data_IF_202244873436
#
_entry.id   IF_202244873436
#
_cell.length_a   1.000
_cell.length_b   1.000
_cell.length_c   1.000
_cell.angle_alpha   90.00
_cell.angle_beta   90.00
_cell.angle_gamma   90.00
#
_symmetry.space_group_name_H-M   'P 1'
#
loop_
_entity.id
_entity.type
_entity.pdbx_description
1 polymer ?
#
# COMPACT_ATOMS: atom_id res chain seq x y z
N UNK A 1 -1.83 -23.29 2.61
CA UNK A 1 -1.74 -23.14 3.81
C UNK A 1 -1.85 -24.61 4.40
N UNK A 2 -2.19 -25.33 3.64
CA UNK A 2 -2.47 -26.71 4.16
C UNK A 2 -1.09 -27.62 4.43
N UNK A 3 -0.31 -27.27 2.68
CA UNK A 3 1.23 -27.45 2.87
C UNK A 3 2.15 -27.27 4.04
N UNK A 4 1.98 -25.69 4.28
CA UNK A 4 3.27 -25.03 5.22
C UNK A 4 2.78 -25.67 6.74
N UNK A 5 1.43 -25.65 7.06
CA UNK A 5 0.41 -26.73 8.27
C UNK A 5 1.34 -27.95 8.62
N UNK A 6 1.08 -28.88 7.38
CA UNK A 6 1.94 -29.96 7.33
C UNK A 6 3.25 -30.21 7.46
N UNK A 7 3.76 -29.03 6.98
CA UNK A 7 5.28 -29.28 7.37
C UNK A 7 5.84 -28.27 8.60
N UNK A 8 5.21 -27.92 9.39
CA UNK A 8 5.28 -27.09 10.44
C UNK A 8 5.80 -25.72 10.50
N UNK A 9 5.65 -25.15 9.38
CA UNK A 9 5.29 -23.79 9.14
C UNK A 9 4.28 -23.00 9.43
N UNK A 10 4.34 -21.43 10.34
CA UNK A 10 3.19 -20.89 10.13
C UNK A 10 2.04 -20.68 8.89
N UNK A 11 0.87 -20.88 9.38
CA UNK A 11 0.30 -20.42 8.33
C UNK A 11 0.18 -18.95 7.80
N UNK A 12 0.40 -18.11 8.58
CA UNK A 12 0.98 -17.07 8.50
C UNK A 12 1.90 -16.61 7.27
N UNK A 13 3.12 -17.19 7.49
CA UNK A 13 4.28 -17.00 5.95
C UNK A 13 4.10 -17.81 4.65
N UNK A 14 3.20 -18.75 5.03
CA UNK A 14 2.46 -19.70 3.85
C UNK A 14 0.98 -19.21 3.09
N UNK A 15 0.91 -17.89 3.74
CA UNK A 15 -0.53 -17.52 2.79
C UNK A 15 0.12 -16.36 1.35
N UNK A 16 -0.02 -16.43 0.27
CA UNK A 16 0.67 -16.06 -0.88
C UNK A 16 -0.56 -15.06 -1.09
N UNK A 17 -0.34 -14.24 -1.80
CA UNK A 17 -1.31 -13.06 -2.16
C UNK A 17 -2.29 -13.20 -2.53
N UNK A 18 -1.99 -14.29 -3.45
CA UNK A 18 -3.48 -15.28 -4.54
C UNK A 18 -4.55 -15.71 -3.56
N UNK A 19 -4.12 -16.49 -2.29
CA UNK A 19 -4.67 -16.84 -1.53
C UNK A 19 -5.62 -16.58 -0.25
N UNK A 20 -5.07 -14.86 -0.25
CA UNK A 20 -5.55 -14.12 0.52
C UNK A 20 -6.46 -13.03 0.04
N UNK A 21 -5.53 -13.10 -0.84
CA UNK A 21 -6.50 -11.65 -1.36
C UNK A 21 -6.78 -11.46 -2.88
N UNK A 22 -5.94 -11.69 -3.80
CA UNK A 22 -5.91 -11.78 -5.27
C UNK A 22 -7.29 -12.35 -5.53
N UNK A 23 -7.41 -14.35 -5.35
CA UNK A 23 -8.86 -14.44 -5.79
C UNK A 23 -9.89 -14.17 -5.38
N UNK A 24 -9.91 -13.49 -4.52
CA UNK A 24 -11.35 -13.03 -4.03
C UNK A 24 -11.75 -11.32 -4.31
N UNK A 25 -10.53 -10.77 -4.68
CA UNK A 25 -10.87 -9.58 -5.82
C UNK A 25 -11.45 -10.25 -6.85
N UNK A 26 -10.55 -10.97 -7.56
CA UNK A 26 -11.37 -11.27 -8.67
C UNK A 26 -12.74 -11.90 -8.78
N UNK A 27 -12.85 -13.12 -8.08
CA UNK A 27 -14.58 -13.20 -8.03
C UNK A 27 -15.47 -11.87 -7.52
N UNK A 28 -14.83 -11.22 -6.74
CA UNK A 28 -15.90 -9.87 -6.60
C UNK A 28 -15.60 -9.33 -7.88
N UNK A 29 -14.54 -9.03 -8.23
CA UNK A 29 -14.70 -8.36 -10.15
C UNK A 29 -15.66 -9.04 -11.24
N UNK A 30 -15.60 -10.37 -11.55
CA UNK A 30 -16.30 -10.83 -12.61
C UNK A 30 -17.36 -11.53 -11.89
N UNK A 31 -18.05 -11.25 -10.69
CA UNK A 31 -19.68 -11.21 -10.00
C UNK A 31 -20.39 -9.56 -10.71
N UNK A 32 -19.59 -8.76 -10.66
CA UNK A 32 -19.74 -7.44 -10.37
C UNK A 32 -19.63 -7.09 -12.06
N UNK A 33 -19.32 -7.87 -12.84
CA UNK A 33 -19.84 -7.57 -14.18
C UNK A 33 -18.05 -7.01 -14.90
N UNK A 34 -17.61 -7.16 -14.18
CA UNK A 34 -15.60 -6.69 -14.56
C UNK A 34 -14.56 -8.08 -14.97
N UNK A 35 -14.30 -7.78 -16.59
CA UNK A 35 -13.11 -8.66 -17.16
C UNK A 35 -11.91 -8.52 -16.60
N UNK A 36 -11.56 -9.63 -16.37
CA UNK A 36 -10.10 -9.59 -15.56
C UNK A 36 -9.37 -10.66 -16.30
N UNK A 37 -7.88 -9.44 -16.48
CA UNK A 37 -6.79 -10.65 -16.83
C UNK A 37 -5.82 -10.96 -15.63
N UNK A 38 -5.00 -11.76 -15.41
CA UNK A 38 -3.68 -11.75 -14.49
C UNK A 38 -2.81 -12.04 -15.05
N UNK A 39 -1.79 -11.33 -14.39
CA UNK A 39 -0.40 -11.40 -14.72
C UNK A 39 0.43 -11.22 -13.06
N UNK A 40 1.25 -11.93 -13.18
CA UNK A 40 2.35 -11.80 -12.09
C UNK A 40 3.75 -10.55 -12.41
N UNK A 41 3.52 -10.50 -11.04
CA UNK A 41 4.98 -9.65 -11.19
C UNK A 41 6.26 -9.90 -11.46
N UNK A 42 6.75 -11.14 -11.66
CA UNK A 42 7.71 -11.61 -12.44
C UNK A 42 7.50 -10.84 -13.87
N UNK A 43 6.22 -11.61 -14.53
CA UNK A 43 5.92 -10.97 -15.86
C UNK A 43 6.35 -9.15 -16.04
N UNK A 44 5.97 -8.59 -15.11
CA UNK A 44 5.67 -7.49 -15.45
C UNK A 44 7.49 -6.69 -15.16
N UNK A 45 8.41 -7.28 -14.39
CA UNK A 45 9.08 -7.05 -14.30
C UNK A 45 10.29 -6.93 -15.60
N UNK A 46 10.22 -8.61 -16.29
CA UNK A 46 11.14 -8.98 -17.63
C UNK A 46 10.06 -8.59 -18.77
N UNK A 47 8.64 -8.53 -19.02
CA UNK A 47 7.99 -8.40 -19.97
C UNK A 47 7.00 -7.27 -19.62
N UNK A 48 7.15 -5.86 -19.57
CA UNK A 48 6.43 -5.00 -19.33
C UNK A 48 5.76 -4.44 -20.40
N UNK A 49 6.00 -4.76 -21.96
CA UNK A 49 4.96 -4.89 -23.07
C UNK A 49 3.30 -5.84 -22.27
N UNK A 50 3.26 -6.57 -21.14
CA UNK A 50 2.25 -7.04 -20.79
C UNK A 50 1.56 -6.09 -20.22
N UNK A 51 1.53 -4.92 -20.15
CA UNK A 51 0.37 -3.96 -20.12
C UNK A 51 0.25 -2.99 -21.21
N UNK A 52 0.78 -3.44 -22.48
CA UNK A 52 -0.04 -3.08 -23.51
C UNK A 52 -1.15 -4.08 -23.57
N UNK A 53 -2.29 -3.01 -24.42
CA UNK A 53 -3.38 -3.09 -24.55
C UNK A 53 -4.68 -3.08 -23.34
N UNK A 54 -3.83 -2.77 -22.27
CA UNK A 54 -4.83 -2.10 -21.15
C UNK A 54 -5.40 -1.11 -20.54
N UNK A 55 -6.13 -0.44 -20.32
CA UNK A 55 -6.43 0.70 -19.87
C UNK A 55 -6.65 0.94 -18.69
N UNK A 56 -6.25 -0.44 -17.74
CA UNK A 56 -6.02 -0.35 -15.72
C UNK A 56 -5.65 -1.55 -15.55
N UNK A 57 -4.73 -0.99 -14.46
CA UNK A 57 -4.04 -2.26 -13.78
C UNK A 57 -4.38 -1.76 -12.63
N UNK A 58 -4.51 -3.31 -11.80
CA UNK A 58 -5.18 -3.53 -10.74
C UNK A 58 -4.17 -4.28 -9.95
N UNK A 59 -3.51 -3.63 -8.40
CA UNK A 59 -2.90 -4.34 -7.44
C UNK A 59 -3.63 -4.42 -6.33
N UNK A 60 -3.49 -5.34 -5.52
CA UNK A 60 -4.80 -5.69 -4.45
C UNK A 60 -3.74 -6.47 -2.88
N UNK A 61 -4.50 -6.54 -2.05
CA UNK A 61 -4.09 -6.89 -0.94
C UNK A 61 -2.37 -6.35 -0.54
N UNK A 62 -1.76 -7.16 0.06
CA UNK A 62 -0.68 -6.88 0.23
C UNK A 62 1.03 -7.39 -0.32
N UNK A 63 1.03 -6.39 -1.62
CA UNK A 63 2.28 -6.29 -2.28
C UNK A 63 3.88 -5.63 -2.28
N UNK A 64 3.84 -5.98 -1.43
CA UNK A 64 5.22 -5.39 -0.37
C UNK A 64 6.60 -5.15 -1.22
N UNK A 65 6.81 -6.29 -2.08
CA UNK A 65 8.13 -6.50 -2.93
C UNK A 65 7.99 -6.00 -4.03
N UNK A 66 8.91 -4.83 -4.83
CA UNK A 66 9.18 -4.41 -5.74
C UNK A 66 10.02 -4.20 -6.64
N UNK A 67 10.34 -4.53 -7.59
CA UNK A 67 12.02 -4.10 -8.37
C UNK A 67 11.70 -2.32 -9.05
N UNK A 68 12.65 -2.39 -9.14
CA UNK A 68 13.08 -0.39 -9.73
C UNK A 68 12.27 -0.50 -10.72
N UNK A 69 12.47 -1.63 -12.00
CA UNK A 69 11.91 -2.03 -13.02
C UNK A 69 10.55 -2.22 -13.61
N UNK A 70 10.35 -2.76 -12.94
CA UNK A 70 8.18 -3.00 -12.28
C UNK A 70 7.83 -1.54 -11.90
N UNK A 71 8.67 -0.79 -11.52
CA UNK A 71 8.15 0.68 -10.98
C UNK A 71 8.51 1.39 -12.30
N UNK A 72 9.29 1.25 -12.75
CA UNK A 72 9.80 1.98 -13.88
C UNK A 72 8.51 1.51 -15.46
N UNK A 73 8.19 0.37 -15.75
CA UNK A 73 6.98 0.20 -16.72
C UNK A 73 5.70 0.74 -15.89
N UNK A 74 5.43 0.75 -14.53
CA UNK A 74 4.40 1.34 -14.21
C UNK A 74 4.11 2.81 -14.40
N UNK A 75 4.57 3.88 -13.73
CA UNK A 75 5.10 5.12 -14.31
C UNK A 75 5.51 5.26 -15.57
N UNK A 76 6.23 4.73 -16.32
CA UNK A 76 5.65 4.50 -18.14
C UNK A 76 3.83 4.57 -18.50
N UNK A 77 3.61 3.14 -18.17
CA UNK A 77 2.67 2.99 -18.46
C UNK A 77 1.40 4.08 -18.13
N UNK A 78 1.21 4.75 -16.99
CA UNK A 78 0.57 5.52 -16.58
C UNK A 78 0.49 6.78 -17.13
N UNK A 79 2.12 7.57 -17.90
CA UNK A 79 2.66 8.80 -18.07
C UNK A 79 1.89 8.57 -19.86
N UNK A 80 2.12 7.06 -20.22
CA UNK A 80 1.42 7.22 -21.33
C UNK A 80 -0.12 7.10 -21.46
N UNK A 81 -0.93 7.04 -20.84
CA UNK A 81 -2.48 7.13 -20.38
C UNK A 81 -3.68 6.08 -19.67
N UNK A 82 -2.34 4.71 -19.34
CA UNK A 82 -2.56 3.91 -18.47
C UNK A 82 -3.12 4.43 -16.95
N UNK A 83 -4.37 3.45 -16.41
CA UNK A 83 -4.53 3.81 -15.22
C UNK A 83 -3.99 3.18 -14.32
N UNK A 84 -4.11 3.23 -12.82
CA UNK A 84 -4.33 2.47 -11.73
C UNK A 84 -4.40 2.43 -10.78
N UNK A 85 -5.36 1.49 -10.75
CA UNK A 85 -6.21 1.15 -9.37
C UNK A 85 -5.34 0.17 -8.32
N UNK A 86 -5.05 0.71 -7.15
CA UNK A 86 -4.26 -0.14 -6.05
C UNK A 86 -4.95 -0.42 -4.45
N UNK A 87 -5.46 -1.30 -4.94
CA UNK A 87 -6.32 -1.36 -3.69
C UNK A 87 -5.31 -2.41 -2.38
N UNK A 88 -4.30 -1.85 -2.01
CA UNK A 88 -3.36 -2.59 -1.30
C UNK A 88 -2.31 -1.82 -0.37
N UNK A 89 -2.08 -2.05 0.41
CA UNK A 89 -1.30 -1.69 1.39
C UNK A 89 0.16 -2.23 1.47
N UNK A 90 1.22 -1.39 2.26
CA UNK A 90 2.78 -1.67 2.29
C UNK A 90 3.64 -2.04 1.29
N UNK A 91 3.74 -0.87 0.12
CA UNK A 91 4.37 -0.68 -0.61
C UNK A 91 5.93 -0.27 -0.23
N UNK A 92 6.46 -1.26 0.20
CA UNK A 92 7.70 -1.03 0.86
C UNK A 92 9.52 -1.12 0.81
N UNK A 93 9.62 -2.50 0.06
CA UNK A 93 10.50 -2.86 -0.38
C UNK A 93 10.93 -2.75 -1.67
N UNK A 94 12.27 -2.74 -1.73
CA UNK A 94 12.39 -2.42 -2.85
C UNK A 94 13.34 -3.76 -3.15
N UNK A 95 13.01 -5.29 -4.27
CA UNK A 95 14.07 -6.01 -4.14
C UNK A 95 14.52 -6.12 -5.83
N UNK A 96 15.59 -6.86 -5.54
CA UNK A 96 16.55 -7.28 -7.26
C UNK A 96 15.96 -8.70 -7.74
N UNK A 97 15.55 -8.84 -8.70
CA UNK A 97 15.68 -10.17 -9.31
C UNK A 97 17.07 -10.39 -9.83
N UNK A 98 17.12 -11.97 -8.98
CA UNK A 98 18.96 -12.18 -10.14
C UNK A 98 18.27 -13.62 -10.71
N UNK A 99 19.96 -14.35 -10.98
CA UNK A 99 20.03 -15.11 -12.05
C UNK A 99 19.27 -15.51 -13.06
N UNK A 100 18.26 -14.79 -13.81
CA UNK A 100 17.53 -14.21 -14.72
C UNK A 100 15.98 -14.52 -14.05
N UNK A 101 15.73 -13.89 -12.98
CA UNK A 101 14.54 -14.35 -12.34
C UNK A 101 14.04 -15.75 -11.04
N UNK A 102 15.48 -16.51 -10.75
CA UNK A 102 15.52 -17.84 -10.32
C UNK A 102 15.85 -16.98 -8.98
N UNK A 103 16.00 -15.89 -8.60
CA UNK A 103 16.58 -15.51 -6.98
C UNK A 103 16.03 -14.06 -6.73
N UNK A 104 14.95 -13.81 -5.66
CA UNK A 104 14.53 -12.60 -5.19
C UNK A 104 15.35 -12.29 -3.90
N UNK A 105 16.02 -11.41 -3.98
CA UNK A 105 16.99 -10.25 -2.99
C UNK A 105 16.48 -9.30 -2.43
N UNK A 106 16.08 -9.50 -1.10
CA UNK A 106 15.82 -8.44 -0.34
C UNK A 106 16.24 -8.80 1.35
N UNK A 107 17.39 -7.68 1.78
CA UNK A 107 17.85 -7.52 2.79
C UNK A 107 17.15 -7.27 4.12
N UNK A 108 15.66 -6.05 3.72
CA UNK A 108 14.67 -5.11 4.35
C UNK A 108 15.86 -4.20 5.36
N UNK A 109 15.41 -4.58 6.87
CA UNK A 109 16.07 -4.35 7.64
C UNK A 109 17.70 -4.01 7.72
N UNK A 110 18.10 -5.30 7.49
CA UNK A 110 19.50 -5.35 6.94
C UNK A 110 20.27 -4.89 6.10
N UNK A 111 19.76 -4.07 5.42
CA UNK A 111 19.69 -3.85 3.64
C UNK A 111 21.25 -2.74 4.00
N UNK A 112 21.08 -2.36 4.49
CA UNK A 112 23.02 -1.13 5.20
C UNK A 112 23.92 -1.79 5.50
N UNK A 113 23.76 -2.85 6.35
CA UNK A 113 24.95 -3.68 6.96
C UNK A 113 25.25 -5.01 5.81
N UNK A 114 24.02 -5.68 5.55
CA UNK A 114 24.79 -6.89 4.66
C UNK A 114 24.31 -6.56 2.93
N UNK A 115 23.38 -5.58 2.38
CA UNK A 115 23.38 -5.91 1.02
C UNK A 115 25.14 -5.32 0.29
N UNK A 116 25.40 -6.05 -0.61
CA UNK A 116 26.91 -5.90 -0.89
C UNK A 116 26.75 -4.23 -2.08
N UNK A 117 25.36 -4.27 -2.38
CA UNK A 117 25.35 -3.05 -3.00
C UNK A 117 24.92 -1.86 -2.42
N UNK A 118 24.71 -1.58 -1.34
CA UNK A 118 24.87 -0.43 -0.37
C UNK A 118 25.78 0.76 -0.38
N UNK A 119 26.94 -0.32 -0.43
CA UNK A 119 28.74 -0.23 -0.63
C UNK A 119 29.07 -0.03 -2.01
N UNK A 120 28.10 -0.17 -3.15
CA UNK A 120 28.62 0.15 -4.42
C UNK A 120 29.05 1.10 -5.05
N UNK A 121 29.12 1.85 -5.72
CA UNK A 121 29.04 2.77 -6.59
C UNK A 121 27.92 3.76 -6.53
N UNK A 122 26.52 2.89 -6.75
CA UNK A 122 25.17 3.03 -6.34
C UNK A 122 24.19 2.09 -6.03
N UNK A 123 24.19 2.79 -5.03
CA UNK A 123 23.81 2.24 -4.18
C UNK A 123 22.16 3.00 -4.01
N UNK A 124 21.53 2.93 -5.40
CA UNK A 124 20.27 3.39 -5.13
C UNK A 124 19.20 1.98 -5.45
N UNK A 125 20.33 1.14 -5.78
CA UNK A 125 19.51 -0.53 -5.92
C UNK A 125 19.33 -1.37 -4.99
N UNK A 126 19.84 -0.63 -3.46
CA UNK A 126 20.03 -1.08 -1.79
C UNK A 126 18.73 -1.88 -1.95
N UNK A 127 18.63 -3.17 -1.67
CA UNK A 127 17.03 -3.82 -1.12
C UNK A 127 16.92 -3.06 0.48
N UNK A 128 16.44 -2.38 0.62
CA UNK A 128 15.88 -2.07 1.69
C UNK A 128 14.81 -1.14 0.81
N UNK A 129 14.13 -0.51 2.27
CA UNK A 129 12.66 0.51 2.36
C UNK A 129 13.02 1.58 0.89
N UNK A 130 11.93 1.65 0.32
CA UNK A 130 12.11 2.28 -0.93
C UNK A 130 11.93 4.40 -0.59
N UNK A 131 12.00 4.58 0.59
CA UNK A 131 12.08 6.08 1.40
C UNK A 131 13.11 5.88 2.04
N UNK A 132 14.36 4.85 1.85
CA UNK A 132 15.77 5.35 2.62
C UNK A 132 16.47 6.30 1.35
N UNK A 133 17.29 7.05 2.28
CA UNK A 133 18.16 8.53 1.48
C UNK A 133 18.97 7.55 0.28
N UNK A 134 19.11 6.53 0.54
CA UNK A 134 20.61 5.78 -0.43
C UNK A 134 19.67 5.31 -2.03
N UNK A 135 18.44 5.35 -1.82
CA UNK A 135 17.51 4.53 -2.84
C UNK A 135 17.16 5.95 -3.71
N UNK A 136 16.76 6.85 -2.90
CA UNK A 136 16.36 7.92 -3.18
C UNK A 136 15.00 8.01 -4.00
N UNK A 137 14.34 6.84 -4.01
CA UNK A 137 12.66 6.54 -5.01
C UNK A 137 11.91 6.52 -3.86
N UNK A 138 10.78 7.52 -2.97
CA UNK A 138 9.99 7.13 -2.12
C UNK A 138 8.80 6.61 -2.76
N UNK A 139 8.34 5.49 -2.22
CA UNK A 139 6.87 4.59 -2.75
C UNK A 139 5.80 5.83 -3.32
N UNK A 140 5.52 6.87 -2.83
CA UNK A 140 4.55 8.21 -3.26
C UNK A 140 4.99 8.47 -4.59
N UNK A 141 6.52 8.38 -4.74
CA UNK A 141 6.65 8.97 -6.24
C UNK A 141 5.71 7.89 -7.24
N UNK A 142 5.50 6.67 -7.45
CA UNK A 142 4.82 5.89 -8.48
C UNK A 142 3.39 5.96 -7.44
N UNK A 143 3.03 5.35 -6.69
CA UNK A 143 1.50 5.49 -6.15
C UNK A 143 1.16 6.13 -5.21
N UNK A 144 1.94 7.55 -4.67
CA UNK A 144 1.19 8.26 -4.21
C UNK A 144 1.09 8.33 -2.38
N UNK A 145 1.80 7.37 -2.03
CA UNK A 145 2.18 6.68 -0.94
C UNK A 145 3.39 5.90 -0.25
N UNK A 146 3.44 5.93 0.90
CA UNK A 146 4.58 5.69 1.72
C UNK A 146 4.24 4.37 2.82
N UNK A 147 5.21 3.64 2.55
CA UNK A 147 4.79 2.95 3.66
C UNK A 147 5.54 2.99 4.84
N UNK A 148 6.80 4.02 5.06
CA UNK A 148 7.03 4.17 5.96
C UNK A 148 5.59 5.25 6.88
N UNK A 149 5.35 5.94 6.30
CA UNK A 149 4.42 6.89 6.74
C UNK A 149 3.13 6.35 7.17
N UNK A 150 2.44 4.85 6.54
CA UNK A 150 1.32 4.53 7.27
C UNK A 150 1.20 3.79 8.41
N UNK A 151 2.48 2.63 8.57
CA UNK A 151 3.21 2.29 9.36
C UNK A 151 1.71 1.16 9.43
N UNK A 152 2.05 -0.07 11.15
CA UNK A 152 1.12 -1.30 10.92
C UNK A 152 -0.34 -0.16 11.53
N UNK A 153 -1.70 -0.38 11.27
CA UNK A 153 -2.72 -0.30 11.62
C UNK A 153 -3.73 -1.78 12.35
N UNK A 154 -2.49 -2.34 12.30
CA UNK A 154 -2.45 -3.73 12.82
C UNK A 154 -3.34 -4.29 13.12
N UNK A 155 -3.36 -5.80 12.68
CA UNK A 155 -3.83 -6.86 13.46
C UNK A 155 -4.42 -6.78 14.58
N UNK A 156 -5.76 -5.96 14.10
CA UNK A 156 -6.84 -5.59 15.04
C UNK A 156 -6.62 -4.84 16.41
N UNK A 157 -5.05 -4.28 15.75
CA UNK A 157 -4.51 -3.92 17.25
C UNK A 157 -4.06 -2.67 17.55
N UNK A 158 -3.55 -2.17 16.65
CA UNK A 158 -2.74 -0.69 16.40
C UNK A 158 -3.51 0.19 15.37
N UNK A 159 -4.92 0.37 14.92
CA UNK A 159 -5.75 1.11 14.98
C UNK A 159 -6.65 1.27 16.06
N UNK A 160 -6.95 2.47 16.29
CA UNK A 160 -7.70 2.73 17.54
C UNK A 160 -8.77 1.70 17.73
N UNK A 161 -9.08 1.15 18.44
CA UNK A 161 -10.32 0.35 18.55
C UNK A 161 -11.52 1.38 18.45
N UNK A 162 -12.74 0.76 17.34
CA UNK A 162 -14.20 1.18 16.53
C UNK A 162 -13.48 2.04 15.36
N UNK A 163 -12.06 2.13 14.79
CA UNK A 163 -12.07 3.23 14.06
C UNK A 163 -11.59 2.18 12.84
N UNK A 164 -12.55 1.25 12.15
CA UNK A 164 -11.68 0.34 11.19
C UNK A 164 -12.06 0.34 9.41
N UNK A 165 -12.56 1.65 9.56
CA UNK A 165 -12.71 2.50 8.37
C UNK A 165 -12.04 3.62 7.68
N UNK A 166 -11.50 4.53 6.96
CA UNK A 166 -11.13 6.05 6.31
C UNK A 166 -12.23 6.84 7.10
N UNK A 167 -11.75 7.85 7.79
CA UNK A 167 -12.77 9.00 7.87
C UNK A 167 -12.34 9.72 6.43
N UNK A 168 -13.82 10.19 5.92
CA UNK A 168 -13.51 10.78 4.53
C UNK A 168 -13.52 12.30 4.85
N UNK A 169 -12.59 12.91 3.72
CA UNK A 169 -12.40 14.48 3.87
C UNK A 169 -12.88 15.20 2.41
N UNK A 170 -12.89 14.55 0.96
CA UNK A 170 -13.43 14.46 -0.14
C UNK A 170 -14.97 14.00 -0.32
N UNK A 171 -15.83 14.52 0.17
CA UNK A 171 -16.83 13.30 -0.16
C UNK A 171 -17.50 13.37 -1.75
N UNK A 172 -16.94 14.63 -2.46
CA UNK A 172 -17.71 15.21 -3.23
C UNK A 172 -16.74 14.33 -4.75
N UNK A 173 -15.95 13.88 -4.28
CA UNK A 173 -14.72 13.27 -5.46
C UNK A 173 -15.29 12.15 -6.08
N UNK A 174 -14.90 11.75 -7.52
CA UNK A 174 -15.85 11.10 -8.55
C UNK A 174 -15.63 9.69 -8.03
N UNK A 175 -14.85 9.32 -7.25
CA UNK A 175 -14.71 7.99 -6.36
C UNK A 175 -15.56 7.31 -5.25
N UNK A 176 -16.19 8.99 -4.81
CA UNK A 176 -17.51 8.18 -3.33
C UNK A 176 -18.78 8.67 -4.18
N UNK A 177 -18.84 8.46 -5.51
CA UNK A 177 -20.26 9.27 -6.42
C UNK A 177 -21.32 7.56 -5.63
N UNK A 178 -22.49 8.31 -5.09
CA UNK A 178 -23.52 7.10 -5.10
C UNK A 178 -23.14 6.57 -3.52
N UNK A 179 -22.05 6.70 -2.97
CA UNK A 179 -22.53 6.03 -1.59
C UNK A 179 -23.15 7.26 -0.61
N UNK A 180 -23.31 7.89 -0.81
CA UNK A 180 -23.97 9.17 0.03
C UNK A 180 -23.20 9.58 1.47
N UNK A 181 -21.95 9.22 1.25
CA UNK A 181 -20.81 9.59 2.40
C UNK A 181 -20.87 10.87 2.11
N UNK A 182 -20.61 11.94 3.67
CA UNK A 182 -20.20 12.80 4.15
C UNK A 182 -18.94 13.47 4.68
N UNK A 183 -18.71 14.51 4.70
CA UNK A 183 -17.33 14.64 5.64
C UNK A 183 -17.23 14.62 6.86
N UNK A 184 -16.17 13.33 7.20
CA UNK A 184 -16.11 12.82 8.49
C UNK A 184 -16.89 11.51 8.89
N UNK A 185 -18.00 11.20 7.57
CA UNK A 185 -17.97 9.32 7.73
C UNK A 185 -16.86 8.63 7.30
N UNK A 186 -17.28 7.66 7.86
CA UNK A 186 -16.26 6.23 8.56
C UNK A 186 -16.30 5.54 7.04
N UNK A 187 -15.74 5.38 5.93
CA UNK A 187 -15.53 4.69 5.02
C UNK A 187 -15.22 3.12 5.31
N UNK A 188 -16.03 2.04 4.97
CA UNK A 188 -15.52 0.91 5.00
C UNK A 188 -15.51 0.24 6.61
N UNK A 189 -16.06 0.92 7.51
CA UNK A 189 -15.75 1.01 8.79
C UNK A 189 -16.33 -0.36 9.25
N UNK A 190 -17.71 -0.80 9.02
CA UNK A 190 -18.27 -1.93 8.90
C UNK A 190 -17.37 -3.40 8.07
N UNK A 191 -16.90 -3.15 7.31
CA UNK A 191 -16.03 -4.07 6.41
C UNK A 191 -14.84 -3.90 7.12
N UNK A 192 -14.27 -3.48 7.51
CA UNK A 192 -12.71 -3.45 8.52
C UNK A 192 -11.70 -3.11 7.37
N UNK A 193 -12.33 -2.20 6.19
CA UNK A 193 -11.04 -1.62 5.31
C UNK A 193 -10.10 -1.09 5.38
N UNK A 194 -9.97 -0.37 6.38
CA UNK A 194 -8.39 0.34 7.50
C UNK A 194 -7.97 -0.85 8.45
N UNK A 195 -6.62 -1.04 7.67
CA UNK A 195 -6.13 -2.10 8.37
C UNK A 195 -5.28 -3.00 7.28
N UNK A 196 -4.40 -3.91 7.74
CA UNK A 196 -3.65 -4.48 8.91
C UNK A 196 -2.16 -3.63 8.93
N UNK A 197 -1.51 -3.94 7.21
CA UNK A 197 -0.58 -2.31 6.84
C UNK A 197 -1.36 -1.66 6.24
N UNK A 198 -0.96 -0.06 5.85
CA UNK A 198 -1.38 0.68 5.62
C UNK A 198 -0.57 1.83 5.43
N UNK A 199 -0.55 2.40 4.01
CA UNK A 199 0.41 3.20 3.27
C UNK A 199 -0.36 4.30 3.45
N UNK A 200 0.48 5.54 3.80
CA UNK A 200 0.45 7.16 4.15
C UNK A 200 1.05 8.14 3.37
N UNK A 201 1.11 9.42 3.80
CA UNK A 201 2.33 10.54 3.48
C UNK A 201 2.58 11.30 4.78
N UNK A 202 3.57 12.02 4.96
CA UNK A 202 3.41 13.37 5.74
C UNK A 202 2.62 14.28 5.45
N UNK A 203 1.57 14.69 6.24
CA UNK A 203 0.18 15.87 5.70
C UNK A 203 0.19 17.00 6.73
N UNK A 204 -0.31 18.21 6.44
CA UNK A 204 -1.01 19.01 7.54
C UNK A 204 -1.99 19.16 6.95
N UNK A 205 -3.15 19.63 8.03
CA UNK A 205 -4.19 20.04 7.63
C UNK A 205 -4.32 21.57 7.52
N UNK A 206 -5.12 22.11 6.18
CA UNK A 206 -5.09 23.38 5.86
C UNK A 206 -7.07 23.30 5.62
N UNK A 207 -7.11 24.14 5.94
CA UNK A 207 -8.82 24.68 5.43
C UNK A 207 -9.82 23.44 5.95
N UNK A 208 -9.85 22.26 7.15
CA UNK A 208 -10.29 20.88 7.34
C UNK A 208 -9.77 20.06 6.27
N UNK A 209 -9.29 20.07 5.31
CA UNK A 209 -8.62 19.11 4.24
C UNK A 209 -7.20 18.53 4.56
N UNK A 210 -6.94 17.51 4.73
CA UNK A 210 -5.62 16.74 4.57
C UNK A 210 -4.73 17.22 3.11
N UNK A 211 -3.76 17.72 3.53
CA UNK A 211 -2.48 17.82 2.14
C UNK A 211 -1.45 17.33 2.56
N UNK A 212 -0.60 16.99 1.51
CA UNK A 212 0.51 16.38 1.52
C UNK A 212 1.77 17.16 1.94
N UNK A 213 2.97 17.03 2.60
CA UNK A 213 3.96 18.22 2.90
C UNK A 213 5.08 18.12 1.74
N UNK A 214 5.54 18.92 1.59
CA UNK A 214 6.51 18.97 0.74
C UNK A 214 7.89 18.04 0.34
N UNK A 215 7.94 17.62 1.61
CA UNK A 215 8.82 16.62 1.88
C UNK A 215 8.24 15.26 1.70
N UNK A 216 7.18 14.98 1.43
CA UNK A 216 6.44 13.67 1.56
C UNK A 216 6.62 12.70 0.54
N UNK A 217 7.23 13.38 -0.58
CA UNK A 217 7.43 12.47 -1.92
C UNK A 217 6.21 12.45 -2.67
N UNK A 218 5.04 12.82 -1.99
CA UNK A 218 3.88 13.19 -3.36
C UNK A 218 4.13 13.80 -4.68
N UNK A 219 3.45 12.94 -5.53
CA UNK A 219 3.07 13.81 -7.29
C UNK A 219 2.47 14.92 -7.06
N UNK A 220 2.44 15.75 -7.86
CA UNK A 220 2.09 17.39 -7.68
C UNK A 220 0.32 16.68 -8.00
N UNK A 221 -0.40 17.57 -7.52
CA UNK A 221 -1.72 17.61 -7.40
C UNK A 221 -2.19 16.84 -6.52
N UNK A 222 -1.90 15.72 -6.27
CA UNK A 222 -2.28 14.39 -5.59
C UNK A 222 -3.60 14.85 -3.94
N UNK A 223 -4.66 14.67 -4.69
CA UNK A 223 -5.44 14.83 -3.48
C UNK A 223 -5.55 13.56 -2.19
N UNK A 224 -5.71 13.78 -0.94
CA UNK A 224 -5.94 12.85 0.10
C UNK A 224 -7.15 13.22 0.12
N UNK A 225 -8.10 12.19 -0.13
CA UNK A 225 -9.34 11.76 -0.23
C UNK A 225 -10.20 11.50 1.47
N UNK A 226 -9.63 10.61 1.71
CA UNK A 226 -9.63 10.15 3.21
C UNK A 226 -8.32 9.81 4.15
N UNK A 227 -8.77 9.66 5.29
CA UNK A 227 -7.09 9.41 6.13
C UNK A 227 -7.66 9.16 7.31
N UNK A 228 -7.07 7.51 7.66
CA UNK A 228 -6.96 6.95 9.49
C UNK A 228 -5.76 7.05 9.77
N UNK A 229 -6.44 7.51 11.25
CA UNK A 229 -5.01 7.50 12.14
C UNK A 229 -4.27 5.63 11.90
N UNK A 230 -3.07 5.44 12.30
CA UNK A 230 -2.27 4.25 12.59
C UNK A 230 -1.55 4.83 13.93
N UNK A 231 -1.28 3.67 14.37
CA UNK A 231 -0.08 3.62 15.67
C UNK A 231 0.46 2.87 16.03
N UNK A 232 1.37 2.34 16.09
CA UNK A 232 2.43 1.43 16.53
C UNK A 232 2.21 1.29 18.39
N UNK A 233 1.59 2.46 18.86
CA UNK A 233 1.80 2.28 19.99
C UNK A 233 0.75 2.08 21.14
N UNK A 234 -0.37 1.44 20.61
CA UNK A 234 -1.78 1.21 21.08
C UNK A 234 -1.56 -0.48 21.86
N UNK A 235 -0.59 -1.18 23.06
CA UNK A 235 -0.89 -2.03 23.41
C UNK A 235 -2.28 -2.54 23.70
N UNK A 236 -2.51 -4.32 22.47
CA UNK A 236 -3.39 -4.47 23.00
C UNK A 236 -3.75 -5.04 24.37
N UNK A 237 -4.16 -4.81 25.52
CA UNK A 237 -4.54 -5.53 26.86
C UNK A 237 -4.66 -6.67 26.85
N UNK A 238 -5.69 -7.55 25.48
CA UNK A 238 -6.28 -8.65 24.99
C UNK A 238 -5.72 -9.38 23.79
N UNK A 239 -4.25 -8.85 23.46
CA UNK A 239 -3.65 -9.73 22.58
C UNK A 239 -2.53 -10.60 23.25
N UNK A 240 -2.55 -12.03 23.44
CA UNK A 240 -1.41 -12.83 23.76
C UNK A 240 0.13 -12.10 23.11
N UNK A 241 1.12 -11.78 24.29
CA UNK A 241 2.56 -11.71 24.00
C UNK A 241 2.83 -12.20 22.93
N UNK A 242 3.13 -13.52 22.25
CA UNK A 242 3.34 -13.93 21.29
C UNK A 242 2.27 -13.69 20.30
N UNK A 243 1.67 -13.46 19.78
CA UNK A 243 0.88 -12.94 18.65
C UNK A 243 0.75 -11.70 18.52
N UNK A 244 1.73 -10.44 19.24
CA UNK A 244 1.82 -9.49 19.18
C UNK A 244 3.39 -9.38 18.10
N UNK A 245 2.95 -8.47 16.68
CA UNK A 245 3.70 -8.87 15.58
C UNK A 245 4.41 -7.49 15.65
N UNK A 246 4.69 -6.63 16.26
CA UNK A 246 5.26 -5.15 16.02
C UNK A 246 6.14 -5.67 17.31
N UNK A 247 7.81 -5.38 17.04
CA UNK A 247 8.86 -5.26 17.91
C UNK A 247 9.23 -3.45 17.75
N UNK A 248 9.92 -3.03 18.62
CA UNK A 248 10.33 -2.22 18.72
C UNK A 248 11.30 -1.58 17.82
N UNK A 249 11.70 -2.56 16.71
CA UNK A 249 12.65 -2.55 15.81
C UNK A 249 11.86 -2.41 14.73
N UNK A 250 11.12 -2.60 14.20
CA UNK A 250 10.27 -1.87 13.00
C UNK A 250 10.37 -0.30 13.26
N UNK A 251 9.75 -0.23 14.26
CA UNK A 251 9.73 1.55 14.96
C UNK A 251 10.98 2.18 14.67
N UNK A 252 11.84 1.61 15.40
CA UNK A 252 13.84 2.27 14.86
C UNK A 252 14.18 2.10 13.74
N UNK A 253 13.98 1.07 13.11
CA UNK A 253 14.12 1.03 11.69
C UNK A 253 13.62 2.08 10.57
N UNK A 254 11.96 2.16 10.81
CA UNK A 254 11.72 3.75 10.02
C UNK A 254 12.04 5.28 11.07
N UNK A 255 12.48 4.90 11.83
CA UNK A 255 12.79 6.30 12.73
C UNK A 255 14.14 6.54 12.07
N UNK A 256 15.03 5.30 11.76
CA UNK A 256 16.67 5.81 10.75
C UNK A 256 16.05 6.30 9.67
N UNK A 257 15.51 5.52 9.07
CA UNK A 257 14.71 6.02 7.53
C UNK A 257 14.05 7.04 7.60
N UNK A 258 13.59 7.89 8.29
CA UNK A 258 13.22 9.26 7.77
C UNK A 258 13.17 10.53 8.51
N UNK A 259 14.30 10.02 9.83
CA UNK A 259 15.28 10.66 11.06
C UNK A 259 16.30 11.20 10.86
N UNK A 260 17.13 9.86 10.57
CA UNK A 260 18.01 9.68 10.25
C UNK A 260 18.71 9.09 11.36
N UNK A 261 18.10 8.79 12.71
CA UNK A 261 18.82 7.87 14.34
C UNK A 261 17.53 7.41 14.73
N UNK A 262 17.68 6.44 15.24
CA UNK A 262 16.46 5.71 16.00
C UNK A 262 17.03 5.66 17.90
N UNK A 263 16.82 7.29 18.35
CA UNK A 263 16.49 7.57 19.32
C UNK A 263 15.30 7.54 19.69
N UNK A 264 14.65 6.99 21.05
CA UNK A 264 13.82 7.20 21.80
C UNK A 264 12.51 8.19 21.26
N UNK A 265 13.39 9.93 21.25
CA UNK A 265 12.21 10.84 20.19
C UNK A 265 11.77 10.66 19.10
N UNK A 266 13.09 10.14 18.45
CA UNK A 266 12.70 9.63 16.86
C UNK A 266 11.44 8.61 16.88
N UNK A 267 11.72 7.24 17.45
CA UNK A 267 10.96 6.25 17.19
C UNK A 267 9.74 6.50 18.03
N UNK A 268 9.44 7.67 19.14
CA UNK A 268 8.23 7.52 19.66
C UNK A 268 7.43 9.07 18.22
N UNK A 269 8.05 9.43 17.76
CA UNK A 269 7.97 10.58 16.43
C UNK A 269 7.11 9.53 15.63
N UNK A 270 7.82 8.34 15.13
CA UNK A 270 7.10 6.63 14.10
C UNK A 270 6.50 6.11 14.18
N UNK A 271 6.06 6.25 16.12
CA UNK A 271 4.97 5.02 16.10
C UNK A 271 3.74 5.56 15.91
N UNK A 272 3.42 6.82 14.84
CA UNK A 272 2.23 7.46 14.51
C UNK A 272 2.26 7.61 13.60
N UNK A 273 1.16 7.28 12.76
CA UNK A 273 1.16 7.21 11.04
C UNK A 273 -0.34 7.64 10.71
N UNK A 274 -0.77 7.58 9.14
CA UNK A 274 -1.70 7.09 8.71
C UNK A 274 -1.90 6.89 7.57
N UNK A 275 -2.74 6.02 7.48
CA UNK A 275 -3.02 5.34 5.70
C UNK A 275 -4.02 6.01 5.37
N UNK A 276 -4.13 6.12 3.73
CA UNK A 276 -4.66 6.92 3.35
C UNK A 276 -5.54 6.28 2.10
N UNK A 277 -6.23 7.10 1.46
CA UNK A 277 -7.26 7.04 0.13
C UNK A 277 -6.38 8.40 -0.58
N UNK A 278 -6.02 8.09 -1.55
CA UNK A 278 -5.32 9.37 -2.21
C UNK A 278 -5.91 8.90 -3.86
N UNK A 279 -5.74 10.19 -4.73
CA UNK A 279 -5.75 10.13 -5.92
C UNK A 279 -5.29 11.41 -6.97
N UNK A 280 -4.41 10.99 -8.16
CA UNK A 280 -3.57 12.05 -8.47
C UNK A 280 -3.67 11.64 -9.77
N UNK A 281 -3.43 13.19 -10.68
CA UNK A 281 -3.23 12.56 -12.56
C UNK A 281 -1.59 12.18 -12.30
N UNK A 282 -0.77 11.87 -13.51
CA UNK A 282 0.54 11.58 -14.33
C UNK A 282 0.23 11.25 -15.65
N UNK A 283 1.05 12.42 -16.28
CA UNK A 283 1.12 12.67 -18.04
C UNK A 283 -0.76 12.65 -18.32
N UNK A 284 -0.85 11.38 -18.85
CA UNK A 284 -2.21 11.33 -19.44
C UNK A 284 -3.15 10.21 -18.90
N UNK A 285 -2.55 9.57 -17.53
CA UNK A 285 -3.55 8.63 -16.52
C UNK A 285 -3.07 9.35 -15.59
N UNK A 286 -4.39 8.13 -14.60
CA UNK A 286 -4.51 8.53 -13.11
C UNK A 286 -4.46 7.26 -12.85
N UNK A 287 -3.71 7.73 -11.16
CA UNK A 287 -3.72 6.14 -10.11
C UNK A 287 -4.37 6.81 -8.85
N UNK A 288 -5.43 5.68 -8.85
CA UNK A 288 -6.18 5.78 -7.23
C UNK A 288 -5.42 4.74 -6.43
N UNK A 289 -5.12 5.36 -5.32
CA UNK A 289 -4.88 4.22 -3.92
C UNK A 289 -5.48 4.51 -2.93
N UNK A 290 -6.20 2.69 -2.64
CA UNK A 290 -6.64 3.27 -1.42
C UNK A 290 -5.56 2.13 -0.37
N UNK A 291 -4.58 2.96 0.80
CA UNK A 291 -3.31 2.45 0.95
C UNK A 291 -4.13 1.32 2.26
N UNK A 292 -4.23 0.41 2.11
CA UNK A 292 -4.64 -0.21 2.80
C UNK A 292 -4.66 -1.78 2.69
N UNK A 293 -3.46 -2.99 3.28
CA UNK A 293 -4.12 -4.52 3.06
C UNK A 293 -5.23 -5.10 3.21
N UNK A 294 -6.38 -4.35 4.13
CA UNK A 294 -7.76 -5.39 4.18
C UNK A 294 -8.87 -4.62 3.38
N UNK A 295 -8.45 -3.56 2.10
CA UNK A 295 -9.18 -3.65 1.24
C UNK A 295 -10.23 -4.56 0.85
N UNK A 296 -9.63 -5.54 0.55
CA UNK A 296 -10.26 -6.81 -0.07
C UNK A 296 -10.76 -7.80 1.01
N UNK A 297 -10.12 -7.31 2.01
CA UNK A 297 -11.23 -8.25 2.93
C UNK A 297 -12.51 -7.07 2.93
N UNK A 298 -12.53 -6.34 2.95
CA UNK A 298 -14.13 -5.58 3.43
C UNK A 298 -14.87 -6.00 1.78
N UNK A 299 -14.31 -6.04 0.63
CA UNK A 299 -15.33 -6.43 -0.58
C UNK A 299 -15.43 -8.13 0.01
N UNK A 300 -14.59 -8.98 0.60
CA UNK A 300 -15.01 -10.52 0.40
C UNK A 300 -16.19 -9.92 1.89
N UNK A 301 -16.28 -8.84 2.76
CA UNK A 301 -17.32 -9.21 3.78
C UNK A 301 -18.34 -8.05 3.39
N UNK A 302 -18.55 -7.91 1.54
CA UNK A 302 -19.86 -7.24 0.85
C UNK A 302 -20.24 -5.81 1.87
N UNK A 303 -18.95 -4.86 2.18
CA UNK A 303 -19.15 -3.67 2.38
C UNK A 303 -19.74 -2.94 1.38
N UNK A 304 -20.74 -2.65 1.87
CA UNK A 304 -21.83 -1.87 0.20
C UNK A 304 -20.66 -0.71 -0.10
N UNK A 305 -20.19 -0.21 0.91
CA UNK A 305 -19.38 1.73 0.50
C UNK A 305 -18.18 1.04 -0.10
N UNK A 306 -17.97 0.26 -0.08
CA UNK A 306 -15.90 -0.31 -0.38
C UNK A 306 -16.43 -0.66 -2.09
N UNK A 307 -17.29 -1.50 -2.05
CA UNK A 307 -17.83 -2.38 -3.46
C UNK A 307 -18.09 -1.19 -4.19
N UNK A 308 -18.68 -0.21 -3.63
CA UNK A 308 -19.24 0.66 -4.06
C UNK A 308 -17.91 1.81 -5.07
N UNK A 309 -17.14 1.98 -3.89
CA UNK A 309 -16.47 2.78 -4.52
C UNK A 309 -14.97 2.14 -4.91
N UNK A 310 -14.87 0.39 -4.99
CA UNK A 310 -13.63 0.21 -5.85
C UNK A 310 -14.71 0.13 -7.76
N UNK A 311 -15.84 -0.03 -7.21
CA UNK A 311 -16.52 -0.47 -8.65
C UNK A 311 -16.64 1.28 -9.98
N UNK A 312 -16.80 2.30 -8.79
CA UNK A 312 -16.34 3.77 -9.44
C UNK A 312 -15.12 4.04 -10.17
N UNK A 313 -14.31 3.19 -9.24
CA UNK A 313 -12.55 3.55 -9.54
C UNK A 313 -12.42 2.70 -10.97
N UNK A 314 -12.84 1.24 -11.41
CA UNK A 314 -12.83 0.63 -12.10
C UNK A 314 -13.58 0.89 -13.24
N UNK A 315 -15.27 1.24 -13.04
CA UNK A 315 -15.85 2.13 -14.55
C UNK A 315 -14.87 3.25 -14.92
N UNK A 316 -14.81 4.09 -14.17
CA UNK A 316 -13.92 5.21 -14.68
C UNK A 316 -12.75 4.76 -15.65
N UNK A 317 -11.58 3.91 -14.81
CA UNK A 317 -10.37 3.68 -15.75
C UNK A 317 -10.95 2.72 -16.73
N UNK A 318 -11.95 2.37 -16.82
CA UNK A 318 -12.30 1.40 -18.28
C UNK A 318 -13.23 2.40 -19.24
N UNK A 319 -13.25 3.42 -19.46
CA UNK A 319 -13.79 4.41 -19.68
C UNK A 319 -15.02 4.35 -20.00
N UNK A 320 -15.60 3.58 -19.06
CA UNK A 320 -17.14 4.08 -18.26
C UNK A 320 -18.20 5.45 -17.63
N UNK A 321 -18.69 6.19 -18.60
CA UNK A 321 -19.36 7.66 -17.98
C UNK A 321 -19.83 7.45 -16.89
#
# INVERSE_FOLDING_TARGET
>A
MEWAFANGYTTKYASSGWASYDRHFLRWAESSGFDVDLASQHELHFNPEILEGYTCVVFVGHDEYWTWEMRDAIDRYVERGGHVARFAGNFMWQTRLERGGKAQVCYKYRARAEDPVFKSADPSRTSGSWEAPEVGRPGASTFGLNATSGLYAGWGACAPRGVRGFPVYRPEHWAFAGTGLCYGDLLGAPGHAFGYEVDGLEYLIRDGLPEPTETSGAPPGLEILALGMSSLKEEPSDVPVGDRFLSDDDAKYVAEILRGDSSDASVDRVKRGAGMIVNFSRGRGEVFHAGSCEWVAALLRRDPMVERVTANVLTRYLGGA
#
